data_IF_820897377401
#
_entry.id   IF_820897377401
#
_cell.length_a   1.000
_cell.length_b   1.000
_cell.length_c   1.000
_cell.angle_alpha   90.00
_cell.angle_beta   90.00
_cell.angle_gamma   90.00
#
_symmetry.space_group_name_H-M   'P 1'
#
loop_
_entity.id
_entity.type
_entity.pdbx_description
1 polymer ?
#
# COMPACT_ATOMS: atom_id res chain seq x y z
N UNK A 1 8.56 -2.33 24.55
CA UNK A 1 9.51 -2.18 23.63
C UNK A 1 9.11 -3.35 22.88
N UNK A 2 8.34 -2.71 21.84
CA UNK A 2 8.59 -4.50 20.69
C UNK A 2 9.52 -4.61 20.01
N UNK A 3 10.26 -4.16 20.00
CA UNK A 3 11.63 -3.92 18.75
C UNK A 3 12.55 -4.81 18.90
N UNK A 4 12.59 -5.62 19.81
CA UNK A 4 13.33 -6.81 19.93
C UNK A 4 12.87 -8.50 20.11
N UNK A 5 11.57 -8.94 19.85
CA UNK A 5 11.04 -10.01 19.96
C UNK A 5 11.80 -10.59 18.74
N UNK A 6 12.64 -10.92 18.15
CA UNK A 6 13.03 -12.24 17.19
C UNK A 6 12.28 -13.20 17.55
N UNK A 7 11.20 -13.55 16.36
CA UNK A 7 10.41 -14.58 16.55
C UNK A 7 11.15 -15.76 15.64
N UNK A 8 11.31 -16.56 16.32
CA UNK A 8 11.76 -17.87 15.30
C UNK A 8 10.56 -18.65 14.66
N UNK A 9 10.42 -17.84 13.68
CA UNK A 9 9.30 -18.82 12.75
C UNK A 9 9.87 -19.90 11.92
N UNK A 10 9.00 -20.82 12.41
CA UNK A 10 9.86 -21.91 11.50
C UNK A 10 8.34 -22.76 10.68
N UNK A 11 8.02 -22.19 9.61
CA UNK A 11 7.26 -22.56 8.46
C UNK A 11 6.88 -24.13 8.54
N UNK A 12 6.24 -24.70 8.44
CA UNK A 12 5.68 -26.29 8.22
C UNK A 12 6.77 -26.18 6.87
N UNK A 13 7.77 -27.74 7.13
CA UNK A 13 8.40 -27.84 5.64
C UNK A 13 7.57 -28.21 4.37
N UNK A 14 6.19 -28.37 4.46
CA UNK A 14 5.03 -27.75 3.61
C UNK A 14 4.65 -26.87 2.65
N UNK A 15 5.25 -25.41 3.61
CA UNK A 15 4.45 -24.80 3.54
C UNK A 15 4.51 -23.47 2.26
N UNK A 16 4.33 -22.95 1.75
CA UNK A 16 4.53 -22.05 0.80
C UNK A 16 5.56 -21.40 1.37
N UNK A 17 5.94 -20.63 1.87
CA UNK A 17 6.74 -20.00 3.02
C UNK A 17 8.38 -20.92 2.93
N UNK A 18 8.12 -21.56 3.67
CA UNK A 18 9.03 -22.42 3.42
C UNK A 18 10.00 -23.13 2.14
N UNK A 19 9.33 -23.06 0.69
CA UNK A 19 9.70 -23.08 -0.54
C UNK A 19 10.54 -21.92 -0.67
N UNK A 20 9.60 -20.54 -0.44
CA UNK A 20 10.65 -19.21 -0.82
C UNK A 20 11.72 -19.42 -0.15
N UNK A 21 11.56 -19.47 1.20
CA UNK A 21 12.98 -19.32 2.11
C UNK A 21 14.10 -20.28 1.68
N UNK A 22 13.94 -21.78 1.65
CA UNK A 22 14.77 -22.35 0.94
C UNK A 22 15.31 -22.31 -0.52
N UNK A 23 14.92 -21.38 -1.65
CA UNK A 23 14.92 -21.04 -3.22
C UNK A 23 15.76 -19.90 -2.63
N UNK A 24 15.64 -18.88 -1.23
CA UNK A 24 16.60 -17.57 -1.39
C UNK A 24 17.38 -18.07 -0.81
N UNK A 25 17.65 -19.19 0.45
CA UNK A 25 19.09 -19.22 0.91
C UNK A 25 19.92 -20.35 -0.08
N UNK A 26 18.99 -20.83 -0.83
CA UNK A 26 20.11 -21.64 -1.91
C UNK A 26 20.87 -20.84 -3.26
N UNK A 27 19.89 -19.17 -3.11
CA UNK A 27 20.56 -18.92 -4.28
C UNK A 27 21.97 -18.56 -3.98
N UNK A 28 23.21 -18.28 -5.60
CA UNK A 28 24.17 -18.27 -4.75
C UNK A 28 24.57 -16.69 -4.74
N UNK A 29 23.76 -16.04 -5.62
CA UNK A 29 23.65 -14.29 -5.70
C UNK A 29 22.43 -13.74 -5.76
N UNK A 30 22.41 -12.32 -5.81
CA UNK A 30 21.43 -11.93 -6.01
C UNK A 30 20.30 -11.81 -6.82
N UNK A 31 20.65 -12.21 -8.08
CA UNK A 31 19.94 -12.18 -8.94
C UNK A 31 19.28 -13.46 -8.99
N UNK A 32 19.89 -14.63 -8.49
CA UNK A 32 19.24 -16.06 -8.40
C UNK A 32 18.16 -15.73 -7.19
N UNK A 33 18.45 -14.44 -6.10
CA UNK A 33 17.55 -14.39 -5.09
C UNK A 33 16.57 -13.71 -5.85
N UNK A 34 16.40 -12.64 -6.49
CA UNK A 34 15.31 -12.64 -7.45
C UNK A 34 14.49 -13.08 -7.74
N UNK A 35 15.12 -14.20 -8.89
CA UNK A 35 14.46 -14.97 -9.31
C UNK A 35 13.54 -15.74 -8.77
N UNK A 36 14.03 -16.39 -7.57
CA UNK A 36 13.32 -17.11 -6.44
C UNK A 36 11.77 -16.12 -6.13
N UNK A 37 11.89 -15.36 -5.92
CA UNK A 37 11.32 -13.77 -5.38
C UNK A 37 9.87 -13.59 -6.63
N UNK A 38 10.25 -13.67 -7.34
CA UNK A 38 9.49 -13.54 -8.70
C UNK A 38 9.04 -14.98 -8.66
N UNK A 39 9.43 -15.55 -8.94
CA UNK A 39 8.38 -17.23 -9.20
C UNK A 39 8.08 -17.62 -8.39
N UNK A 40 8.12 -17.01 -6.60
CA UNK A 40 6.94 -17.47 -5.77
C UNK A 40 5.75 -15.82 -6.12
N UNK A 41 6.05 -14.94 -6.16
CA UNK A 41 5.43 -13.95 -6.47
C UNK A 41 4.03 -14.31 -7.72
N UNK A 42 4.67 -15.06 -8.49
CA UNK A 42 3.75 -15.29 -9.84
C UNK A 42 3.20 -16.76 -9.37
N UNK A 43 3.48 -17.72 -8.70
CA UNK A 43 3.02 -18.86 -8.27
C UNK A 43 2.02 -18.92 -7.23
N UNK A 44 2.28 -17.50 -6.64
CA UNK A 44 1.50 -16.91 -5.04
C UNK A 44 -0.09 -16.54 -5.96
N UNK A 45 0.03 -16.02 -7.15
CA UNK A 45 -1.42 -15.28 -8.08
C UNK A 45 -1.92 -16.30 -8.26
N UNK A 46 -1.70 -17.86 -8.50
CA UNK A 46 -2.58 -18.89 -8.33
C UNK A 46 -3.44 -18.97 -7.38
N UNK A 47 -3.49 -18.62 -6.06
CA UNK A 47 -3.65 -18.72 -4.61
C UNK A 47 -5.02 -17.39 -4.10
N UNK A 48 -4.65 -16.63 -4.83
CA UNK A 48 -4.65 -15.37 -4.05
C UNK A 48 -5.83 -14.53 -5.14
N UNK A 49 -6.77 -15.39 -5.74
CA UNK A 49 -7.68 -14.80 -7.01
C UNK A 49 -8.84 -13.51 -5.61
N UNK A 50 -8.06 -12.80 -6.21
CA UNK A 50 -9.25 -11.30 -5.67
C UNK A 50 -10.06 -11.18 -7.32
N UNK A 51 -11.47 -11.49 -6.30
CA UNK A 51 -12.15 -11.25 -7.62
C UNK A 51 -12.49 -10.25 -8.18
N UNK A 52 -12.65 -9.71 -9.29
CA UNK A 52 -12.31 -8.88 -10.72
C UNK A 52 -13.29 -7.35 -10.46
N UNK A 53 -14.19 -7.86 -9.93
CA UNK A 53 -15.08 -6.73 -9.53
C UNK A 53 -13.85 -5.61 -8.10
N UNK A 54 -13.21 -6.19 -7.48
CA UNK A 54 -12.63 -5.80 -6.47
C UNK A 54 -11.18 -5.38 -7.19
N UNK A 55 -10.81 -5.84 -8.08
CA UNK A 55 -9.85 -5.31 -8.79
C UNK A 55 -10.14 -4.41 -9.37
N UNK A 56 -11.70 -4.18 -10.26
CA UNK A 56 -11.87 -3.16 -10.50
C UNK A 56 -12.20 -1.78 -10.00
N UNK A 57 -12.94 -2.18 -8.78
CA UNK A 57 -12.88 -0.83 -8.00
C UNK A 57 -11.30 0.05 -6.76
N UNK A 58 -10.58 -1.25 -7.18
CA UNK A 58 -9.38 -0.70 -6.23
C UNK A 58 -8.54 0.06 -7.74
N UNK A 59 -8.36 -0.14 -8.89
CA UNK A 59 -8.07 0.39 -10.06
C UNK A 59 -8.77 1.61 -10.08
N UNK A 60 -10.80 2.04 -10.00
CA UNK A 60 -10.66 3.32 -9.85
C UNK A 60 -10.33 4.28 -8.67
N UNK A 61 -10.17 3.54 -7.39
CA UNK A 61 -9.37 4.62 -6.51
C UNK A 61 -8.24 4.81 -6.96
N UNK A 62 -7.22 3.99 -7.30
CA UNK A 62 -5.74 4.53 -8.61
C UNK A 62 -6.06 5.45 -9.11
N UNK A 63 -7.15 5.48 -10.51
CA UNK A 63 -6.89 6.81 -10.83
C UNK A 63 -7.80 7.67 -10.38
N UNK A 64 -8.32 7.93 -9.16
CA UNK A 64 -8.60 8.73 -8.62
C UNK A 64 -7.61 9.13 -7.92
N UNK A 65 -6.50 8.65 -7.87
CA UNK A 65 -5.26 8.69 -6.52
C UNK A 65 -6.58 9.02 -4.87
N UNK A 66 -6.93 8.04 -5.17
CA UNK A 66 -7.85 7.88 -3.33
C UNK A 66 -8.71 9.00 -3.25
N UNK A 67 -9.00 9.55 -4.17
CA UNK A 67 -9.80 11.15 -3.68
C UNK A 67 -11.68 10.31 -4.50
N UNK A 68 -11.83 9.60 -4.00
CA UNK A 68 -13.29 8.77 -4.41
C UNK A 68 -14.02 8.84 -3.01
N UNK A 69 -15.65 8.86 -3.24
CA UNK A 69 -16.43 8.17 -2.32
C UNK A 69 -16.59 6.85 -2.22
N UNK A 70 -16.77 6.18 -1.05
CA UNK A 70 -17.42 4.95 -0.76
C UNK A 70 -18.75 4.62 -1.78
N UNK A 71 -19.52 5.81 -1.52
CA UNK A 71 -20.48 5.96 -2.42
C UNK A 71 -20.55 5.32 -3.51
N UNK A 72 -19.54 6.29 -4.53
CA UNK A 72 -19.29 6.08 -5.92
C UNK A 72 -19.97 4.57 -6.36
N UNK A 73 -18.27 4.02 -5.45
CA UNK A 73 -18.06 2.81 -5.46
C UNK A 73 -19.12 1.66 -5.30
N UNK A 74 -19.92 2.01 -4.40
CA UNK A 74 -21.14 1.58 -4.21
C UNK A 74 -22.02 1.42 -5.52
N UNK A 75 -22.32 2.75 -5.98
CA UNK A 75 -23.36 2.94 -7.12
C UNK A 75 -22.76 2.32 -8.59
N UNK A 76 -21.34 2.48 -8.60
CA UNK A 76 -20.98 1.45 -9.94
C UNK A 76 -20.73 0.48 -9.83
N UNK A 77 -20.77 -0.75 -8.34
CA UNK A 77 -20.33 -1.82 -8.04
C UNK A 77 -21.69 -2.36 -7.97
N UNK A 78 -22.90 -2.13 -7.39
CA UNK A 78 -23.94 -2.40 -7.18
C UNK A 78 -24.32 -3.04 -5.98
N UNK A 79 -22.52 -2.85 -5.17
CA UNK A 79 -22.97 -3.62 -3.78
C UNK A 79 -22.79 -2.56 -3.06
N UNK A 80 -23.48 -2.46 -1.81
CA UNK A 80 -23.67 -1.64 -0.38
C UNK A 80 -22.06 -1.46 -0.34
N UNK A 81 -21.76 -0.47 0.68
CA UNK A 81 -20.66 0.49 1.73
C UNK A 81 -20.37 -0.57 2.41
N UNK A 82 -21.32 -1.58 2.94
CA UNK A 82 -20.57 -2.48 4.18
C UNK A 82 -19.98 -4.55 3.02
N UNK A 83 -20.93 -4.30 2.12
CA UNK A 83 -20.05 -5.54 1.31
C UNK A 83 -18.94 -5.42 0.70
N UNK A 84 -18.92 -4.04 0.38
CA UNK A 84 -17.26 -3.41 0.00
C UNK A 84 -15.99 -3.73 0.88
N UNK A 85 -16.97 -2.76 2.07
CA UNK A 85 -15.51 -3.01 2.92
C UNK A 85 -15.27 -4.31 3.58
N UNK A 86 -16.51 -5.77 3.59
CA UNK A 86 -15.99 -6.90 3.65
C UNK A 86 -15.14 -7.52 2.43
N UNK A 87 -15.38 -7.21 1.51
CA UNK A 87 -14.85 -7.66 0.38
C UNK A 87 -13.28 -6.78 0.15
N UNK A 88 -12.37 -5.34 0.62
CA UNK A 88 -11.44 -4.94 0.81
C UNK A 88 -11.04 -5.56 1.74
N UNK A 89 -11.68 -5.64 2.64
CA UNK A 89 -10.39 -6.46 3.81
C UNK A 89 -10.34 -7.58 3.98
N UNK A 90 -11.32 -8.47 3.50
CA UNK A 90 -10.54 -9.90 2.46
C UNK A 90 -9.65 -9.65 1.36
N UNK A 91 -9.29 -8.91 1.07
CA UNK A 91 -8.77 -8.88 -0.33
C UNK A 91 -7.11 -8.10 0.06
N UNK A 92 -7.34 -7.08 0.76
CA UNK A 92 -6.23 -6.12 0.75
C UNK A 92 -6.20 -6.07 2.60
N UNK A 93 -6.53 -6.76 3.69
CA UNK A 93 -6.63 -6.65 4.55
C UNK A 93 -6.98 -5.33 5.45
N UNK A 94 -7.17 -4.35 4.35
CA UNK A 94 -7.73 -3.14 4.92
C UNK A 94 -8.97 -2.27 4.39
N UNK A 95 -9.93 -1.65 5.06
CA UNK A 95 -11.16 -1.12 4.97
C UNK A 95 -11.18 0.00 2.95
N UNK A 96 -11.84 -0.08 2.49
CA UNK A 96 -11.96 0.96 1.06
C UNK A 96 -11.46 2.64 1.25
N UNK A 97 -11.96 2.72 2.77
CA UNK A 97 -11.50 4.25 3.07
C UNK A 97 -9.95 4.04 3.68
N UNK A 98 -8.90 3.11 4.12
CA UNK A 98 -8.03 3.30 4.57
C UNK A 98 -6.82 2.75 3.09
N UNK A 99 -7.72 1.90 2.39
CA UNK A 99 -7.23 1.91 0.87
C UNK A 99 -6.62 3.27 0.00
N UNK A 100 -7.81 4.38 0.17
CA UNK A 100 -8.01 5.30 -0.29
C UNK A 100 -7.03 6.30 0.11
N UNK A 101 -6.86 6.40 1.13
CA UNK A 101 -6.00 6.91 2.31
C UNK A 101 -4.32 6.89 2.15
N UNK A 102 -4.27 5.02 1.76
CA UNK A 102 -2.85 4.47 1.18
C UNK A 102 -2.48 5.05 -0.02
N UNK A 103 -3.30 5.08 -0.92
CA UNK A 103 -3.11 5.28 -2.36
C UNK A 103 -2.92 6.95 -2.23
N UNK A 104 -3.52 7.82 -1.91
CA UNK A 104 -3.40 9.28 -1.53
C UNK A 104 -1.90 9.45 -0.95
N UNK A 105 -1.59 9.04 -0.07
CA UNK A 105 -0.25 9.13 0.84
C UNK A 105 0.91 9.05 -0.34
N UNK A 106 0.61 7.47 -0.60
CA UNK A 106 1.99 7.08 -1.90
C UNK A 106 2.03 7.77 -3.36
N UNK A 107 1.01 8.68 -3.68
CA UNK A 107 1.10 9.85 -4.58
C UNK A 107 1.68 10.86 -4.18
N UNK A 108 1.40 11.68 -2.68
CA UNK A 108 2.43 12.93 -1.80
C UNK A 108 3.29 12.80 -1.75
N UNK A 109 3.91 11.20 -1.53
CA UNK A 109 5.01 10.64 -1.37
C UNK A 109 6.10 10.76 -2.87
N UNK A 110 4.97 10.59 -3.72
CA UNK A 110 6.05 10.23 -5.22
C UNK A 110 6.31 11.55 -5.49
N UNK A 111 5.23 12.89 -5.28
CA UNK A 111 5.03 14.16 -5.87
C UNK A 111 6.40 14.62 -4.72
N UNK A 112 6.52 14.44 -3.63
CA UNK A 112 7.64 15.09 -3.15
C UNK A 112 9.24 14.67 -3.44
N UNK A 113 9.16 13.11 -3.95
CA UNK A 113 10.59 12.46 -4.32
C UNK A 113 10.73 13.27 -5.67
N UNK A 114 9.94 13.62 -6.47
CA UNK A 114 9.67 13.97 -7.94
C UNK A 114 10.31 15.52 -8.19
N UNK A 115 10.08 16.19 -7.11
CA UNK A 115 9.28 17.97 -7.14
C UNK A 115 10.32 18.09 -5.64
N UNK A 116 10.64 18.48 -4.42
CA UNK A 116 10.85 18.45 -3.41
C UNK A 116 11.01 19.76 -2.52
N UNK A 117 10.99 21.01 -4.04
CA UNK A 117 11.41 22.07 -3.89
C UNK A 117 9.63 22.63 -4.19
N UNK A 118 8.81 22.06 -4.35
CA UNK A 118 7.65 22.52 -4.18
C UNK A 118 6.41 23.08 -3.25
N UNK A 119 5.48 24.15 -3.15
CA UNK A 119 5.23 24.54 -2.04
C UNK A 119 3.95 23.11 -1.53
N UNK A 120 4.26 23.44 0.05
CA UNK A 120 3.26 22.39 0.54
C UNK A 120 2.03 22.01 0.19
N UNK A 121 1.06 23.59 -0.22
CA UNK A 121 -0.22 23.89 -0.70
C UNK A 121 -0.59 23.06 -1.89
N UNK A 122 0.30 22.96 -2.91
CA UNK A 122 0.62 22.65 -4.36
C UNK A 122 0.08 21.38 -4.06
N UNK A 123 0.69 19.94 -2.67
CA UNK A 123 0.72 18.77 -2.66
C UNK A 123 -0.62 18.47 -2.08
N UNK A 124 -1.12 19.28 -0.80
CA UNK A 124 -2.29 18.65 -0.82
C UNK A 124 -3.73 19.60 -1.10
N UNK A 125 -3.23 20.47 -2.34
CA UNK A 125 -4.46 20.94 -3.29
C UNK A 125 -4.37 19.70 -4.53
N UNK A 126 -3.52 18.67 -4.71
CA UNK A 126 -3.47 17.50 -5.92
C UNK A 126 -4.12 16.44 -4.94
N UNK A 127 -4.00 16.38 -4.04
CA UNK A 127 -4.23 14.76 -3.03
C UNK A 127 -5.66 15.06 -2.31
N UNK A 128 -6.38 15.77 -2.76
CA UNK A 128 -7.99 16.06 -2.28
C UNK A 128 -7.75 16.20 -0.31
N UNK A 129 -7.16 16.76 0.43
CA UNK A 129 -6.56 17.20 1.80
C UNK A 129 -7.74 18.12 1.74
N UNK A 130 -9.07 18.01 3.30
CA UNK A 130 -9.47 19.60 3.39
C UNK A 130 -8.82 20.55 3.09
N UNK A 131 -7.72 20.46 4.32
CA UNK A 131 -6.70 21.57 4.85
C UNK A 131 -5.44 21.08 5.02
N UNK A 132 -4.25 21.79 5.43
CA UNK A 132 -3.13 21.63 5.96
C UNK A 132 -2.82 21.03 7.15
N UNK A 133 -3.56 21.26 8.39
CA UNK A 133 -3.51 20.25 9.30
C UNK A 133 -4.18 19.07 9.46
N UNK A 134 -4.93 18.95 8.35
CA UNK A 134 -5.11 17.45 7.88
C UNK A 134 -3.56 16.59 7.04
N UNK A 135 -3.43 17.27 6.43
CA UNK A 135 -2.67 16.69 5.49
C UNK A 135 -1.38 16.30 6.47
N UNK A 136 -0.84 17.59 7.34
CA UNK A 136 0.23 17.04 8.30
C UNK A 136 0.38 15.91 9.33
N UNK A 137 -1.42 16.06 10.07
CA UNK A 137 -1.50 14.57 10.69
C UNK A 137 -1.46 13.62 10.23
N UNK A 138 -1.87 13.06 9.01
CA UNK A 138 -2.08 12.04 8.42
C UNK A 138 -0.21 11.85 7.78
N UNK A 139 0.59 12.61 7.15
CA UNK A 139 1.65 12.18 7.04
C UNK A 139 2.49 11.92 7.72
N UNK A 140 1.81 12.69 9.26
CA UNK A 140 3.05 12.43 10.69
C UNK A 140 2.69 11.03 10.87
N UNK A 141 1.63 10.50 10.91
CA UNK A 141 0.99 8.83 10.89
C UNK A 141 1.28 7.91 10.22
N UNK A 142 1.48 8.32 9.17
CA UNK A 142 2.46 7.35 8.35
C UNK A 142 3.75 7.53 8.52
N UNK A 143 4.65 8.60 8.62
CA UNK A 143 5.95 8.57 8.42
C UNK A 143 6.83 9.06 9.60
N UNK A 144 5.85 8.99 10.96
CA UNK A 144 7.01 9.60 11.97
C UNK A 144 7.11 11.44 12.34
N UNK A 145 7.11 11.35 10.93
CA UNK A 145 7.91 12.75 10.76
C UNK A 145 7.03 13.87 10.44
N UNK A 146 7.47 15.37 10.50
CA UNK A 146 6.61 16.15 9.56
C UNK A 146 6.74 16.23 7.90
N UNK A 147 5.83 16.42 7.32
CA UNK A 147 6.55 16.68 5.64
C UNK A 147 7.65 17.77 5.58
N UNK A 148 7.72 19.15 6.36
CA UNK A 148 8.89 19.69 6.23
C UNK A 148 10.04 19.16 6.55
N UNK A 149 10.12 17.68 7.68
CA UNK A 149 11.24 17.23 8.02
C UNK A 149 11.68 16.08 6.96
N UNK A 150 10.52 15.97 6.29
CA UNK A 150 10.93 14.99 5.55
C UNK A 150 11.50 15.52 4.03
N UNK A 151 11.31 16.70 3.97
CA UNK A 151 11.48 16.86 2.75
C UNK A 151 13.30 17.73 3.07
N UNK A 152 13.44 17.90 4.13
CA UNK A 152 14.97 18.13 4.37
C UNK A 152 15.90 17.15 4.36
N UNK A 153 14.92 15.95 4.75
CA UNK A 153 16.52 15.21 4.92
C UNK A 153 16.86 14.35 3.64
N UNK A 154 15.10 14.61 2.66
CA UNK A 154 15.13 13.67 1.27
C UNK A 154 17.11 15.14 0.32
N UNK A 155 16.26 16.13 1.07
CA UNK A 155 17.29 17.00 0.40
C UNK A 155 18.62 17.60 0.58
N UNK A 156 19.12 17.06 1.47
CA UNK A 156 20.01 17.13 2.73
C UNK A 156 21.47 16.37 1.93
#
# INVERSE_FOLDING_TARGET
SIANQVFEYEPATESFEYRLISELIQAEDFDGQLEALICFLNDSKKYIAVPDNIIHMANEIKKASGNIHISDLSEMSGYSERHINRLFKSAYGAGPKDYCKNIRFQKIISDIINDPYKENSDYIANAGYSDQAHFQREFKAYTGITPRTFIKELTA
#
